data_IF_241225947144
#
_entry.id   IF_241225947144
#
_cell.length_a   1.000
_cell.length_b   1.000
_cell.length_c   1.000
_cell.angle_alpha   90.00
_cell.angle_beta   90.00
_cell.angle_gamma   90.00
#
_symmetry.space_group_name_H-M   'P 1'
#
loop_
_entity.id
_entity.type
_entity.pdbx_description
1 polymer ?
#
# COMPACT_ATOMS: atom_id res chain seq x y z
N UNK A 1 -23.78 31.70 -13.06
CA UNK A 1 -24.96 30.48 -12.86
C UNK A 1 -24.05 29.53 -13.55
N UNK A 2 -23.42 29.62 -14.92
CA UNK A 2 -22.87 28.52 -15.56
C UNK A 2 -21.48 28.89 -14.41
N UNK A 3 -20.74 29.85 -14.67
CA UNK A 3 -19.28 30.03 -13.75
C UNK A 3 -19.29 29.02 -12.33
N UNK A 4 -20.55 29.05 -11.97
CA UNK A 4 -20.82 28.52 -10.42
C UNK A 4 -20.77 26.89 -10.53
N UNK A 5 -21.30 26.11 -11.87
CA UNK A 5 -21.67 24.84 -12.13
C UNK A 5 -20.08 24.25 -12.52
N UNK A 6 -19.66 25.33 -13.24
CA UNK A 6 -17.81 24.70 -13.55
C UNK A 6 -17.05 25.04 -12.24
N UNK A 7 -17.23 25.64 -11.52
CA UNK A 7 -16.12 25.39 -10.28
C UNK A 7 -16.77 24.36 -9.20
N UNK A 8 -18.37 24.21 -9.53
CA UNK A 8 -18.63 22.81 -8.61
C UNK A 8 -17.55 21.22 -9.23
N UNK A 9 -17.62 21.38 -10.81
CA UNK A 9 -17.23 20.41 -11.17
C UNK A 9 -15.95 20.34 -11.12
N UNK A 10 -15.00 21.13 -11.41
CA UNK A 10 -13.38 21.23 -10.93
C UNK A 10 -13.38 20.96 -9.91
N UNK A 11 -14.04 21.32 -8.75
CA UNK A 11 -13.89 21.03 -7.45
C UNK A 11 -14.05 19.66 -7.58
N UNK A 12 -15.05 19.11 -7.80
CA UNK A 12 -15.96 17.39 -7.80
C UNK A 12 -14.41 16.30 -8.30
N UNK A 13 -14.03 16.77 -9.24
CA UNK A 13 -12.70 16.18 -9.96
C UNK A 13 -11.16 16.06 -9.31
N UNK A 14 -11.06 17.62 -8.34
CA UNK A 14 -10.57 17.70 -7.86
C UNK A 14 -10.10 16.83 -6.56
N UNK A 15 -11.83 16.99 -5.74
CA UNK A 15 -11.42 15.84 -4.58
C UNK A 15 -11.53 14.80 -4.92
N UNK A 16 -12.18 14.02 -6.36
CA UNK A 16 -12.12 12.47 -6.56
C UNK A 16 -10.60 12.11 -6.85
N UNK A 17 -10.22 12.61 -7.89
CA UNK A 17 -8.79 12.78 -8.32
C UNK A 17 -7.58 12.45 -6.29
N UNK A 18 -7.93 13.40 -5.48
CA UNK A 18 -7.35 13.28 -4.37
C UNK A 18 -7.32 12.00 -3.63
N UNK A 19 -8.42 11.52 -3.69
CA UNK A 19 -9.11 10.52 -2.24
C UNK A 19 -9.09 9.50 -3.26
N UNK A 20 -8.60 9.37 -4.57
CA UNK A 20 -8.36 7.47 -5.15
C UNK A 20 -6.60 7.96 -5.36
N UNK A 21 -5.98 8.66 -5.34
CA UNK A 21 -4.71 8.67 -4.88
C UNK A 21 -4.11 8.15 -3.53
N UNK A 22 -4.59 9.37 -2.48
CA UNK A 22 -4.94 8.66 -1.07
C UNK A 22 -5.29 7.64 -0.70
N UNK A 23 -5.96 6.72 -1.63
CA UNK A 23 -6.47 5.73 -1.27
C UNK A 23 -5.51 4.72 -1.65
N UNK A 24 -4.97 4.81 -2.79
CA UNK A 24 -3.93 3.73 -3.26
C UNK A 24 -3.04 4.25 -2.85
N UNK A 25 -2.37 5.12 -1.87
CA UNK A 25 -1.05 5.19 -1.97
C UNK A 25 -1.13 4.60 -0.10
N UNK A 26 -1.97 4.54 0.30
CA UNK A 26 -2.52 4.49 2.01
C UNK A 26 -2.52 2.91 2.02
N UNK A 27 -3.52 2.08 0.56
CA UNK A 27 -3.76 0.95 0.57
C UNK A 27 -2.50 -0.16 -0.21
N UNK A 28 -1.59 0.55 -0.71
CA UNK A 28 -0.39 -0.11 -1.17
C UNK A 28 0.40 -0.21 -0.11
N UNK A 29 0.83 0.85 1.07
CA UNK A 29 1.54 0.95 1.90
C UNK A 29 1.11 0.03 3.21
N UNK A 30 -0.59 -0.14 3.24
CA UNK A 30 -0.85 -1.68 4.42
C UNK A 30 -0.50 -2.84 3.96
N UNK A 31 -0.61 -2.85 2.32
CA UNK A 31 -0.27 -4.19 2.07
C UNK A 31 1.34 -4.56 2.15
N UNK A 32 2.67 -3.80 1.87
CA UNK A 32 3.48 -3.20 2.50
C UNK A 32 4.15 -4.02 4.11
N UNK A 33 3.43 -3.16 4.80
CA UNK A 33 3.15 -3.14 6.19
C UNK A 33 3.15 -4.54 6.57
N UNK A 34 1.92 -5.06 6.31
CA UNK A 34 1.20 -6.07 6.13
C UNK A 34 2.12 -7.29 5.87
N UNK A 35 2.81 -7.09 4.87
CA UNK A 35 3.46 -8.17 4.49
C UNK A 35 4.90 -8.39 5.08
N UNK A 36 5.37 -7.64 5.81
CA UNK A 36 6.27 -7.46 6.30
C UNK A 36 6.51 -7.83 8.01
N UNK A 37 5.22 -6.96 8.34
CA UNK A 37 4.93 -7.81 10.11
C UNK A 37 4.84 -9.34 9.79
N UNK A 38 4.19 -10.03 8.54
CA UNK A 38 4.22 -11.09 8.88
C UNK A 38 5.51 -12.29 8.00
N UNK A 39 6.08 -11.37 7.89
CA UNK A 39 7.51 -11.78 7.35
C UNK A 39 8.23 -11.70 9.11
N UNK A 40 8.44 -10.84 9.79
CA UNK A 40 8.82 -10.42 10.59
C UNK A 40 8.75 -11.51 11.92
N UNK A 41 7.11 -11.69 11.72
CA UNK A 41 6.72 -12.58 12.70
C UNK A 41 7.15 -14.24 12.44
N UNK A 42 6.99 -14.67 11.25
CA UNK A 42 7.73 -15.84 10.54
C UNK A 42 9.37 -16.19 10.89
N UNK A 43 10.10 -15.05 11.01
CA UNK A 43 11.55 -14.96 11.10
C UNK A 43 12.12 -15.21 12.70
N UNK A 44 11.25 -14.31 13.34
CA UNK A 44 11.21 -14.75 14.99
C UNK A 44 10.60 -16.23 15.30
N UNK A 45 10.00 -16.59 14.69
CA UNK A 45 9.38 -18.35 14.76
C UNK A 45 10.46 -19.18 13.89
N UNK A 46 11.85 -18.97 13.28
CA UNK A 46 12.85 -19.48 12.97
C UNK A 46 12.09 -20.07 11.26
N UNK A 47 11.24 -19.92 10.92
CA UNK A 47 10.80 -19.96 9.30
C UNK A 47 11.58 -19.98 8.55
N UNK A 48 11.74 -20.72 7.30
CA UNK A 48 13.14 -20.67 6.26
C UNK A 48 12.28 -19.38 5.35
N UNK A 49 14.18 -18.45 5.07
CA UNK A 49 13.49 -17.71 4.40
C UNK A 49 12.57 -17.66 3.39
N UNK A 50 13.48 -18.77 2.09
CA UNK A 50 12.31 -19.21 1.36
C UNK A 50 10.51 -19.48 1.18
N UNK A 51 10.49 -19.57 2.01
CA UNK A 51 9.05 -20.02 2.77
C UNK A 51 8.28 -18.69 2.92
N UNK A 52 9.60 -17.61 3.25
CA UNK A 52 8.77 -16.63 3.65
C UNK A 52 8.45 -15.76 2.81
N UNK A 53 9.44 -15.76 1.41
CA UNK A 53 9.38 -14.98 0.46
C UNK A 53 7.98 -15.45 -0.12
N UNK A 54 7.77 -16.65 -0.75
CA UNK A 54 6.82 -17.54 -1.06
C UNK A 54 5.39 -16.72 -0.34
N UNK A 55 5.28 -17.07 1.06
CA UNK A 55 3.66 -16.79 1.46
C UNK A 55 3.89 -15.20 1.68
N UNK A 56 4.63 -14.10 1.57
CA UNK A 56 4.37 -12.97 1.64
C UNK A 56 4.87 -11.99 0.22
N UNK A 57 5.24 -12.94 -1.25
CA UNK A 57 5.65 -11.82 -1.56
C UNK A 57 6.50 -10.67 -1.50
N UNK A 58 7.67 -10.81 -0.68
CA UNK A 58 8.55 -9.78 -0.31
C UNK A 58 9.95 -10.27 -1.41
N UNK A 59 10.74 -9.76 -1.76
CA UNK A 59 11.70 -10.15 -2.55
C UNK A 59 12.92 -10.86 -1.57
N UNK A 60 13.94 -11.23 -1.41
CA UNK A 60 15.25 -11.99 -0.74
C UNK A 60 16.03 -10.62 0.00
N UNK A 61 15.80 -9.48 -0.53
CA UNK A 61 16.55 -8.33 -0.21
C UNK A 61 15.40 -7.55 0.72
N UNK A 62 14.71 -7.89 0.91
CA UNK A 62 13.60 -7.09 1.32
C UNK A 62 13.54 -7.91 2.63
N UNK A 63 13.42 -9.14 2.57
CA UNK A 63 12.77 -10.06 4.06
C UNK A 63 14.84 -9.97 4.66
N UNK A 64 15.54 -9.97 3.58
CA UNK A 64 17.04 -9.87 4.37
C UNK A 64 17.72 -8.27 5.03
N UNK A 65 16.78 -7.49 4.86
CA UNK A 65 16.77 -5.87 5.29
C UNK A 65 15.91 -6.17 6.55
N UNK A 66 15.00 -6.75 6.85
CA UNK A 66 13.96 -6.99 7.92
C UNK A 66 14.22 -7.19 9.75
#
# INVERSE_FOLDING_TARGET
>A
MLESAIDLEIWQEWFQEGFELGFELGFQQGLEQKAQEIARNMLSKGFAIALIIHCTGLTIEQVQKL
#
